data_IF_612383704811
#
_entry.id   IF_612383704811
#
_cell.length_a   1.000
_cell.length_b   1.000
_cell.length_c   1.000
_cell.angle_alpha   90.00
_cell.angle_beta   90.00
_cell.angle_gamma   90.00
#
_symmetry.space_group_name_H-M   'P 1'
#
loop_
_entity.id
_entity.type
_entity.pdbx_description
1 polymer ?
#
# COMPACT_ATOMS: atom_id res chain seq x y z
N UNK A 1 -15.05 45.80 -13.75
CA UNK A 1 -15.21 44.70 -14.28
C UNK A 1 -16.78 44.90 -13.96
N UNK A 2 -17.36 44.03 -15.52
CA UNK A 2 -18.94 43.88 -15.50
C UNK A 2 -19.05 42.73 -14.68
N UNK A 3 -20.20 43.02 -14.03
CA UNK A 3 -20.73 41.76 -13.22
C UNK A 3 -20.69 40.31 -13.70
N UNK A 4 -21.24 40.04 -14.47
CA UNK A 4 -20.98 38.48 -15.27
C UNK A 4 -19.00 38.01 -15.45
N UNK A 5 -18.76 38.70 -15.70
CA UNK A 5 -16.77 38.36 -15.96
C UNK A 5 -16.55 38.05 -14.43
N UNK A 6 -16.60 38.82 -13.30
CA UNK A 6 -16.38 38.54 -12.27
C UNK A 6 -17.36 37.07 -11.36
N UNK A 7 -18.20 36.54 -12.18
CA UNK A 7 -19.12 35.45 -11.21
C UNK A 7 -17.88 34.50 -11.97
N UNK A 8 -18.25 34.68 -13.07
CA UNK A 8 -17.36 33.75 -14.26
C UNK A 8 -15.80 32.80 -13.92
N UNK A 9 -15.13 34.09 -13.28
CA UNK A 9 -14.13 33.95 -12.79
C UNK A 9 -14.00 33.01 -11.12
N UNK A 10 -15.01 33.41 -10.39
CA UNK A 10 -14.99 33.04 -9.35
C UNK A 10 -15.58 31.20 -9.11
N UNK A 11 -16.45 30.87 -10.00
CA UNK A 11 -16.70 29.75 -10.24
C UNK A 11 -16.21 28.98 -11.32
N UNK A 12 -14.87 29.47 -11.97
CA UNK A 12 -13.64 28.63 -12.51
C UNK A 12 -12.65 28.58 -11.45
N UNK A 13 -12.28 29.93 -10.64
CA UNK A 13 -10.99 29.60 -9.88
C UNK A 13 -11.85 28.36 -8.43
N UNK A 14 -13.09 28.50 -7.90
CA UNK A 14 -13.80 27.33 -7.56
C UNK A 14 -13.89 25.92 -8.02
N UNK A 15 -13.74 25.74 -9.41
CA UNK A 15 -13.68 24.08 -10.16
C UNK A 15 -11.99 24.35 -9.73
N UNK A 16 -11.22 25.12 -10.18
CA UNK A 16 -9.44 25.09 -10.42
C UNK A 16 -9.40 24.56 -8.86
N UNK A 17 -9.99 24.63 -7.67
CA UNK A 17 -9.64 24.37 -6.41
C UNK A 17 -10.07 22.78 -6.45
N UNK A 18 -11.78 22.56 -6.49
CA UNK A 18 -11.91 21.56 -6.69
C UNK A 18 -11.02 20.54 -7.44
N UNK A 19 -10.81 20.81 -8.34
CA UNK A 19 -9.97 19.87 -9.03
C UNK A 19 -8.58 19.62 -8.47
N UNK A 20 -8.17 20.63 -8.16
CA UNK A 20 -6.45 20.31 -7.04
C UNK A 20 -6.79 19.77 -5.79
N UNK A 21 -7.46 20.21 -5.25
CA UNK A 21 -8.47 19.02 -3.78
C UNK A 21 -8.74 17.66 -4.12
N UNK A 22 -9.47 17.72 -5.19
CA UNK A 22 -9.91 16.17 -5.57
C UNK A 22 -8.54 15.65 -6.25
N UNK A 23 -7.41 15.88 -6.95
CA UNK A 23 -5.98 15.36 -7.24
C UNK A 23 -5.22 15.01 -5.94
N UNK A 24 -5.25 15.82 -4.83
CA UNK A 24 -4.35 15.46 -3.66
C UNK A 24 -5.15 14.85 -2.67
N UNK A 25 -6.02 14.59 -2.75
CA UNK A 25 -7.14 14.08 -1.29
C UNK A 25 -6.34 12.38 -1.85
N UNK A 26 -6.07 11.83 -1.99
CA UNK A 26 -5.54 10.39 -2.22
C UNK A 26 -4.25 10.33 -1.59
N UNK A 27 -2.91 11.43 -1.94
CA UNK A 27 -2.14 11.85 -1.47
C UNK A 27 -2.00 12.06 -0.24
N UNK A 28 -2.89 12.62 0.69
CA UNK A 28 -2.69 12.65 2.01
C UNK A 28 -3.58 11.86 2.36
N UNK A 29 -3.84 10.43 1.76
CA UNK A 29 -4.80 9.74 3.01
C UNK A 29 -3.64 8.49 2.96
N UNK A 30 -2.31 8.50 1.85
CA UNK A 30 -1.33 7.54 1.67
C UNK A 30 -0.42 8.35 2.72
N UNK A 31 -0.43 9.40 3.20
CA UNK A 31 0.86 9.65 3.86
C UNK A 31 0.53 9.23 5.30
N UNK A 32 -0.67 9.26 5.65
CA UNK A 32 -1.46 8.98 6.93
C UNK A 32 -1.59 7.14 7.17
N UNK A 33 -1.54 6.59 6.17
CA UNK A 33 -1.74 4.92 6.00
C UNK A 33 -1.08 4.24 7.10
N UNK A 34 0.24 4.44 7.44
CA UNK A 34 0.93 3.91 8.18
C UNK A 34 0.58 4.07 9.33
N UNK A 35 0.41 5.59 9.96
CA UNK A 35 -0.33 5.58 11.11
C UNK A 35 -1.41 5.02 11.21
N UNK A 36 -1.99 5.32 10.59
CA UNK A 36 -3.74 4.77 10.63
C UNK A 36 -3.48 3.21 11.31
N UNK A 37 -3.00 2.30 10.01
CA UNK A 37 -2.46 1.05 10.71
C UNK A 37 -2.16 0.69 11.48
N UNK A 38 -1.00 1.35 11.84
CA UNK A 38 -0.34 1.26 13.64
C UNK A 38 -1.61 1.26 14.89
N UNK A 39 -2.62 2.18 14.40
CA UNK A 39 -3.40 2.16 15.14
C UNK A 39 -4.75 1.38 15.25
N UNK A 40 -4.81 0.27 14.34
CA UNK A 40 -5.67 -1.07 14.29
C UNK A 40 -5.45 -2.30 14.25
N UNK A 41 -4.09 -2.06 13.85
CA UNK A 41 -3.24 -3.61 13.70
C UNK A 41 -1.77 -3.52 13.90
N UNK A 42 -1.45 -4.84 14.82
CA UNK A 42 -0.09 -4.57 15.69
C UNK A 42 0.75 -5.24 14.03
N UNK A 43 2.12 -4.79 14.62
CA UNK A 43 3.09 -5.81 13.52
C UNK A 43 3.46 -7.14 13.69
N UNK A 44 3.06 -7.68 14.80
CA UNK A 44 3.29 -9.00 15.49
C UNK A 44 2.04 -10.03 14.52
N UNK A 45 0.40 -9.16 14.22
CA UNK A 45 -0.48 -9.35 13.68
C UNK A 45 -0.15 -9.77 12.23
N UNK A 46 0.32 -8.63 11.83
CA UNK A 46 0.42 -8.57 10.60
C UNK A 46 1.35 -9.67 9.92
N UNK A 47 2.38 -9.61 10.59
CA UNK A 47 3.22 -10.77 10.66
C UNK A 47 2.71 -12.31 10.57
N UNK A 48 1.89 -13.03 11.73
CA UNK A 48 1.13 -13.71 12.09
C UNK A 48 0.55 -14.06 10.74
N UNK A 49 -0.66 -13.18 10.12
CA UNK A 49 -1.37 -13.18 8.93
C UNK A 49 -0.20 -13.59 7.90
N UNK A 50 0.95 -13.04 7.86
CA UNK A 50 1.31 -13.26 6.19
C UNK A 50 2.09 -14.72 6.39
N UNK A 51 2.72 -14.91 7.33
CA UNK A 51 3.49 -16.23 7.81
C UNK A 51 2.44 -17.80 7.13
N UNK A 52 1.29 -17.31 7.78
CA UNK A 52 0.19 -18.74 7.35
C UNK A 52 0.27 -18.24 6.03
N UNK A 53 -0.11 -17.07 5.32
CA UNK A 53 -0.31 -17.50 3.96
C UNK A 53 0.90 -17.77 3.50
N UNK A 54 2.41 -17.34 3.69
CA UNK A 54 3.23 -18.04 3.11
C UNK A 54 3.33 -19.20 3.10
N UNK A 55 3.09 -19.88 4.37
CA UNK A 55 2.77 -21.30 4.41
C UNK A 55 1.99 -22.03 4.04
N UNK A 56 0.67 -21.88 3.54
CA UNK A 56 -0.16 -21.99 2.36
C UNK A 56 0.00 -22.15 1.42
N UNK A 57 0.97 -21.03 0.27
CA UNK A 57 1.50 -21.13 -0.70
C UNK A 57 2.70 -21.74 -1.22
N UNK A 58 3.48 -22.65 -0.98
CA UNK A 58 4.86 -23.46 -0.40
C UNK A 58 5.37 -23.15 -1.85
N UNK A 59 6.74 -22.85 -1.90
CA UNK A 59 7.64 -22.25 -3.07
C UNK A 59 7.41 -23.56 -4.29
N UNK A 60 7.28 -24.62 -3.96
CA UNK A 60 7.43 -26.06 -5.49
C UNK A 60 6.21 -25.72 -5.90
N UNK A 61 5.40 -24.80 -6.00
CA UNK A 61 4.15 -24.79 -6.77
C UNK A 61 4.42 -23.61 -8.10
N UNK A 62 5.00 -22.23 -7.77
CA UNK A 62 5.31 -21.29 -9.00
C UNK A 62 6.48 -20.33 -9.17
N UNK A 63 7.40 -20.44 -10.57
CA UNK A 63 8.62 -19.83 -10.38
C UNK A 63 8.20 -18.15 -10.67
N UNK A 64 7.18 -17.77 -10.38
CA UNK A 64 5.98 -16.38 -10.49
C UNK A 64 5.96 -16.13 -9.31
N UNK A 65 5.96 -14.39 -9.29
CA UNK A 65 5.30 -13.89 -8.15
C UNK A 65 3.26 -14.31 -8.12
N UNK A 66 3.30 -15.12 -7.67
CA UNK A 66 1.26 -15.29 -7.67
C UNK A 66 0.78 -13.77 -6.80
N UNK A 67 0.01 -13.18 -8.17
CA UNK A 67 -0.46 -11.35 -7.98
C UNK A 67 -1.71 -12.36 -7.44
N UNK A 68 -2.15 -12.53 -6.61
CA UNK A 68 -3.43 -13.27 -5.56
C UNK A 68 -4.23 -11.98 -5.34
N UNK A 69 -4.60 -11.06 -6.48
CA UNK A 69 -5.82 -10.15 -6.05
C UNK A 69 -6.97 -10.80 -5.60
N UNK A 70 -6.59 -11.15 -4.20
CA UNK A 70 -7.88 -11.48 -3.06
C UNK A 70 -7.73 -10.40 -2.32
N UNK A 71 -9.10 -9.69 -2.78
CA UNK A 71 -10.01 -8.69 -1.74
C UNK A 71 -10.50 -9.21 -0.63
N UNK A 72 -10.39 -10.37 -0.36
CA UNK A 72 -11.12 -10.99 0.60
C UNK A 72 -9.99 -11.16 1.67
N UNK A 73 -8.99 -11.78 1.39
CA UNK A 73 -7.94 -12.52 2.51
C UNK A 73 -6.59 -11.78 3.28
N UNK A 74 -7.18 -10.18 3.33
CA UNK A 74 -6.73 -9.27 4.33
C UNK A 74 -6.94 -8.79 5.62
N UNK A 75 -6.00 -8.81 6.17
CA UNK A 75 -6.92 -8.50 7.89
C UNK A 75 -7.92 -7.42 7.82
N UNK A 76 -8.91 -7.54 8.26
CA UNK A 76 -10.24 -7.13 8.15
C UNK A 76 -10.09 -5.25 8.85
N UNK A 77 -8.99 -5.63 9.79
CA UNK A 77 -8.60 -4.47 10.35
C UNK A 77 -8.26 -3.31 9.15
N UNK A 78 -7.48 -3.63 8.07
CA UNK A 78 -7.08 -2.52 7.35
C UNK A 78 -8.12 -2.57 5.82
N UNK A 79 -9.53 -2.62 6.68
CA UNK A 79 -10.86 -2.48 5.35
C UNK A 79 -10.72 -0.60 5.94
N UNK A 80 -10.99 0.30 5.13
CA UNK A 80 -11.44 1.65 5.36
C UNK A 80 -9.94 2.27 5.15
N UNK A 81 -8.60 1.89 5.33
CA UNK A 81 -7.46 2.48 5.73
C UNK A 81 -7.63 3.56 4.43
N UNK A 82 -7.76 3.16 3.17
CA UNK A 82 -7.47 3.94 1.68
C UNK A 82 -8.71 3.68 0.67
N UNK A 83 -10.00 5.11 0.69
CA UNK A 83 -10.81 4.71 0.20
C UNK A 83 -11.63 4.09 -0.79
N UNK A 84 -10.72 4.01 -1.72
CA UNK A 84 -10.98 3.88 -3.06
C UNK A 84 -10.42 2.05 -4.04
N UNK A 85 -8.90 1.83 -3.68
CA UNK A 85 -8.41 1.02 -4.85
C UNK A 85 -7.29 0.30 -3.54
N UNK A 86 -7.89 -0.70 -3.65
CA UNK A 86 -7.05 -2.39 -2.54
C UNK A 86 -7.75 -2.35 -1.38
N UNK A 87 -7.18 -2.93 -0.71
CA UNK A 87 -5.73 -3.23 -0.59
C UNK A 87 -5.51 -4.63 -1.61
N UNK A 88 -4.56 -4.58 -2.47
CA UNK A 88 -3.88 -5.65 -3.05
C UNK A 88 -3.14 -6.68 -2.29
N UNK A 89 -2.64 -7.61 -2.20
CA UNK A 89 -2.26 -8.40 -1.97
C UNK A 89 -1.80 -9.41 -2.76
N UNK A 90 0.07 -9.32 -2.44
CA UNK A 90 0.63 -10.02 -3.71
C UNK A 90 1.73 -10.80 -3.00
N UNK A 91 1.51 -12.25 -3.09
CA UNK A 91 2.87 -12.88 -2.03
C UNK A 91 3.63 -13.38 -3.27
N UNK A 92 5.20 -13.17 -2.81
CA UNK A 92 6.38 -13.22 -3.60
C UNK A 92 6.75 -14.78 -3.17
N UNK A 93 7.03 -15.51 -3.48
CA UNK A 93 7.97 -16.74 -3.73
C UNK A 93 8.70 -17.03 -4.52
N UNK A 94 9.99 -16.32 -4.08
CA UNK A 94 11.20 -16.36 -4.72
C UNK A 94 11.98 -17.79 -4.47
N UNK A 95 12.18 -18.59 -5.42
CA UNK A 95 13.39 -19.61 -5.35
C UNK A 95 14.64 -19.04 -5.47
N UNK A 96 14.91 -17.65 -5.25
CA UNK A 96 16.09 -17.04 -4.56
C UNK A 96 16.43 -17.05 -3.24
N UNK A 97 17.19 -17.59 -3.07
CA UNK A 97 17.88 -17.99 -1.64
C UNK A 97 18.12 -16.97 -1.02
N UNK A 98 18.43 -15.69 -1.98
CA UNK A 98 18.84 -14.23 -1.41
C UNK A 98 17.80 -13.71 -0.63
N UNK A 99 16.79 -13.90 -1.14
CA UNK A 99 14.62 -13.05 -1.04
C UNK A 99 14.25 -14.00 -0.80
N UNK A 100 14.09 -14.43 1.04
CA UNK A 100 13.18 -15.38 1.90
C UNK A 100 11.76 -14.70 0.85
N UNK A 101 10.61 -15.53 0.80
CA UNK A 101 9.20 -15.29 1.20
C UNK A 101 8.48 -14.09 1.81
N UNK A 102 8.15 -13.61 1.04
CA UNK A 102 7.13 -12.01 1.66
C UNK A 102 5.96 -11.92 0.83
N UNK A 103 4.86 -11.39 1.94
CA UNK A 103 3.99 -10.82 1.68
C UNK A 103 3.82 -9.29 0.98
N UNK A 104 3.29 -8.92 -0.07
CA UNK A 104 3.14 -7.41 -0.24
C UNK A 104 1.70 -7.12 -0.35
N UNK A 105 1.04 -6.24 0.76
CA UNK A 105 0.05 -5.20 0.65
C UNK A 105 0.28 -3.85 0.33
N UNK A 106 -0.83 -3.87 -0.81
CA UNK A 106 -0.36 -2.10 -1.34
C UNK A 106 -1.39 -1.83 -1.80
N UNK A 107 -1.73 -0.36 -1.77
CA UNK A 107 -2.78 0.47 -2.30
C UNK A 107 -2.50 1.16 -3.09
N UNK A 108 -2.99 1.75 -3.95
CA UNK A 108 -2.57 2.26 -5.39
C UNK A 108 -2.18 1.80 -6.34
N UNK A 109 -1.92 2.16 -7.66
CA UNK A 109 -1.30 1.49 -8.85
C UNK A 109 -1.16 2.92 -9.63
N UNK A 110 -0.30 2.48 -10.95
CA UNK A 110 0.25 3.32 -11.68
C UNK A 110 0.98 5.18 -11.40
N UNK A 111 0.65 5.82 -12.12
CA UNK A 111 1.26 7.01 -12.16
C UNK A 111 1.46 7.65 -10.70
N UNK A 112 -0.18 7.25 -9.97
CA UNK A 112 0.06 7.81 -8.24
C UNK A 112 1.03 7.25 -7.40
N UNK A 113 1.73 6.37 -7.87
CA UNK A 113 2.39 5.22 -6.87
C UNK A 113 1.39 3.94 -5.98
N UNK A 114 2.18 3.77 -5.21
CA UNK A 114 2.29 2.74 -4.65
C UNK A 114 2.49 2.72 -3.27
N UNK A 115 1.59 2.10 -1.96
CA UNK A 115 1.99 2.52 -0.24
C UNK A 115 1.38 1.42 0.16
N UNK A 116 2.67 0.61 1.18
CA UNK A 116 2.00 -0.45 1.37
C UNK A 116 2.99 -1.00 2.57
N UNK A 117 2.70 -2.60 2.54
CA UNK A 117 3.91 -2.88 3.22
C UNK A 117 4.23 -3.94 2.83
N UNK A 118 5.26 -4.13 2.92
CA UNK A 118 6.29 -5.67 3.21
C UNK A 118 6.14 -7.02 4.28
N UNK A 119 5.91 -7.64 4.06
CA UNK A 119 5.55 -8.41 5.51
C UNK A 119 6.11 -10.23 5.24
N UNK A 120 7.51 -10.39 6.09
CA UNK A 120 8.13 -11.57 5.55
C UNK A 120 8.40 -11.87 7.07
N UNK A 121 9.03 -13.06 7.21
CA UNK A 121 9.10 -13.94 8.42
C UNK A 121 10.38 -12.98 8.87
N UNK A 122 10.87 -13.55 10.44
CA UNK A 122 11.85 -11.72 11.35
C UNK A 122 13.03 -12.18 10.13
N UNK A 123 13.75 -13.08 9.77
CA UNK A 123 14.96 -12.72 8.62
C UNK A 123 14.82 -11.96 7.67
N UNK A 124 13.33 -11.92 6.85
CA UNK A 124 13.09 -10.74 5.92
C UNK A 124 13.84 -9.31 5.90
N UNK A 125 14.38 -8.97 5.34
CA UNK A 125 14.81 -7.61 4.64
C UNK A 125 14.25 -7.37 3.73
N UNK A 126 13.55 -6.46 3.79
CA UNK A 126 13.31 -5.02 2.81
C UNK A 126 14.56 -4.62 1.78
N UNK A 127 14.84 -5.53 0.68
CA UNK A 127 16.03 -4.65 0.22
C UNK A 127 15.13 -4.07 -1.30
N UNK A 128 15.24 -2.27 -0.36
CA UNK A 128 14.84 -1.34 -1.18
C UNK A 128 15.52 -0.24 -2.38
N UNK A 129 15.20 -1.08 -3.42
CA UNK A 129 15.84 0.01 -4.44
C UNK A 129 15.99 0.96 -4.10
N UNK A 130 16.67 2.17 -4.90
CA UNK A 130 17.39 3.95 -4.53
C UNK A 130 16.02 4.35 -4.74
N UNK A 131 14.72 4.03 -5.45
CA UNK A 131 13.38 4.85 -5.70
C UNK A 131 12.45 4.96 -4.68
N UNK A 132 12.65 4.31 -3.49
CA UNK A 132 11.27 3.71 -2.56
C UNK A 132 11.70 4.52 -1.45
N UNK A 133 10.56 5.26 -0.77
CA UNK A 133 10.76 5.29 0.89
C UNK A 133 10.43 3.78 1.67
N UNK A 134 11.30 3.28 2.36
CA UNK A 134 10.95 2.12 3.15
C UNK A 134 11.76 2.33 4.31
N UNK A 135 10.60 2.09 5.73
CA UNK A 135 10.86 2.19 6.81
C UNK A 135 10.30 0.66 7.73
N UNK A 136 10.82 0.22 8.53
CA UNK A 136 11.03 -1.01 8.85
C UNK A 136 9.86 -0.23 10.33
N UNK A 137 8.46 -1.32 10.64
CA UNK A 137 8.37 -1.62 11.69
C UNK A 137 8.47 -2.17 12.88
N UNK A 138 8.91 -3.42 12.40
CA UNK A 138 9.62 -4.26 13.30
C UNK A 138 10.28 -5.32 12.53
N UNK A 139 11.15 -6.66 12.60
CA UNK A 139 12.10 -6.97 11.92
C UNK A 139 10.78 -8.14 11.24
N UNK A 140 11.08 -8.00 9.69
CA UNK A 140 10.25 -8.65 9.02
C UNK A 140 8.98 -8.00 8.83
N UNK A 141 8.71 -6.67 9.43
CA UNK A 141 7.62 -6.15 8.49
C UNK A 141 8.01 -4.88 8.50
N UNK A 142 7.93 -3.99 6.81
CA UNK A 142 8.04 -2.93 6.53
C UNK A 142 7.42 -2.15 5.95
N UNK A 143 7.03 -0.88 6.20
CA UNK A 143 5.95 0.30 5.18
C UNK A 143 6.74 0.57 3.99
N UNK A 144 6.53 0.29 3.00
CA UNK A 144 7.14 1.34 1.95
C UNK A 144 5.99 2.42 0.80
N UNK A 145 6.60 3.43 0.43
CA UNK A 145 6.08 4.13 -0.52
C UNK A 145 6.85 4.15 -1.74
N UNK A 146 6.17 4.10 -3.19
CA UNK A 146 6.76 4.13 -4.25
C UNK A 146 5.79 5.23 -4.80
#
# INVERSE_FOLDING_TARGET
MRPPFAIALILFLAMLGGCIYWSYKPYWQFDHLEQNARKVITGAELQAWANRLIDDYPASQTNYALVLQMHTNYPPQLRGLAPRIGPFVNINVSDDTNLPPFVMIHWGSGLLGATGFYIGRTNFTANVGTNRTCRAWQPGVYFFRR
#
